data_IF_170246804443
#
_entry.id   IF_170246804443
#
_cell.length_a   1.000
_cell.length_b   1.000
_cell.length_c   1.000
_cell.angle_alpha   90.00
_cell.angle_beta   90.00
_cell.angle_gamma   90.00
#
_symmetry.space_group_name_H-M   'P 1'
#
loop_
_entity.id
_entity.type
_entity.pdbx_description
1 polymer ?
#
# COMPACT_ATOMS: atom_id res chain seq x y z
N UNK A 1 22.81 -6.92 32.33
CA UNK A 1 22.32 -8.73 31.83
C UNK A 1 21.18 -8.85 32.47
N UNK A 2 20.28 -8.76 31.69
CA UNK A 2 18.56 -8.72 31.87
C UNK A 2 18.60 -10.49 32.51
N UNK A 3 17.29 -10.38 33.33
CA UNK A 3 17.09 -12.32 34.09
C UNK A 3 16.87 -12.56 32.96
N UNK A 4 16.74 -14.06 32.72
CA UNK A 4 16.37 -14.93 32.13
C UNK A 4 14.62 -14.94 31.68
N UNK A 5 14.10 -14.91 32.73
CA UNK A 5 12.50 -14.49 32.66
C UNK A 5 12.13 -13.35 32.42
N UNK A 6 12.45 -12.55 32.05
CA UNK A 6 12.48 -10.77 32.02
C UNK A 6 12.70 -10.75 30.44
N UNK A 7 13.66 -11.44 29.98
CA UNK A 7 13.65 -11.58 28.37
C UNK A 7 12.59 -12.31 27.72
N UNK A 8 12.01 -13.15 28.26
CA UNK A 8 10.98 -13.82 27.57
C UNK A 8 9.82 -12.82 27.42
N UNK A 9 9.74 -12.59 28.36
CA UNK A 9 8.15 -11.60 28.84
C UNK A 9 8.61 -10.53 27.43
N UNK A 10 9.37 -9.72 27.70
CA UNK A 10 9.78 -8.75 27.04
C UNK A 10 9.86 -9.01 25.56
N UNK A 11 10.08 -10.25 25.08
CA UNK A 11 10.04 -10.50 23.81
C UNK A 11 9.17 -10.75 22.92
N UNK A 12 7.84 -11.84 23.79
CA UNK A 12 6.50 -12.00 23.73
C UNK A 12 5.95 -10.90 23.52
N UNK A 13 6.05 -9.62 24.30
CA UNK A 13 5.03 -8.44 24.36
C UNK A 13 5.81 -7.51 22.90
N UNK A 14 6.97 -7.22 22.79
CA UNK A 14 7.61 -7.23 21.50
C UNK A 14 7.02 -8.13 20.35
N UNK A 15 6.72 -9.52 20.06
CA UNK A 15 5.88 -10.06 18.89
C UNK A 15 4.98 -9.38 19.03
N UNK A 16 4.20 -9.41 20.06
CA UNK A 16 2.29 -8.99 19.54
C UNK A 16 2.58 -7.47 19.30
N UNK A 17 3.54 -6.58 19.77
CA UNK A 17 3.44 -5.05 19.23
C UNK A 17 3.79 -5.59 17.91
N UNK A 18 4.81 -5.83 17.58
CA UNK A 18 4.82 -6.00 15.93
C UNK A 18 3.52 -6.95 15.05
N UNK A 19 3.37 -7.96 15.81
CA UNK A 19 2.20 -8.46 15.10
C UNK A 19 0.60 -7.23 14.97
N UNK A 20 0.60 -6.97 15.79
CA UNK A 20 -1.00 -5.55 16.15
C UNK A 20 -0.71 -4.61 15.09
N UNK A 21 0.71 -4.23 15.11
CA UNK A 21 1.62 -3.18 14.25
C UNK A 21 1.65 -4.02 12.23
N UNK A 22 1.75 -4.88 12.13
CA UNK A 22 1.46 -5.93 10.90
C UNK A 22 0.35 -5.83 10.22
N UNK A 23 -0.89 -5.77 11.44
CA UNK A 23 -2.17 -6.41 11.10
C UNK A 23 -2.79 -5.02 10.55
N UNK A 24 -2.54 -3.77 11.60
CA UNK A 24 -3.01 -2.72 11.44
C UNK A 24 -2.63 -2.53 10.18
N UNK A 25 -1.27 -2.64 9.53
CA UNK A 25 -0.89 -1.51 8.54
C UNK A 25 -1.55 -2.65 7.12
N UNK A 26 -2.63 -3.66 7.21
CA UNK A 26 -2.74 -4.77 6.48
C UNK A 26 -4.04 -4.72 5.82
N UNK A 27 -5.20 -4.59 6.91
CA UNK A 27 -6.34 -4.79 6.87
C UNK A 27 -7.17 -3.76 6.08
N UNK A 28 -7.08 -2.53 6.53
CA UNK A 28 -7.94 -1.75 5.58
C UNK A 28 -8.16 -1.95 4.06
N UNK A 29 -6.93 -2.30 3.34
CA UNK A 29 -6.77 -1.78 1.84
C UNK A 29 -7.09 -3.30 1.25
N UNK A 30 -7.23 -4.55 1.26
CA UNK A 30 -8.44 -5.46 0.74
C UNK A 30 -9.71 -5.22 1.05
N UNK A 31 -10.07 -4.49 1.63
CA UNK A 31 -11.56 -4.11 2.08
C UNK A 31 -12.25 -2.65 0.73
N UNK A 32 -11.02 -2.04 0.44
CA UNK A 32 -11.19 -0.56 -0.29
C UNK A 32 -11.00 -1.52 -1.61
N UNK A 33 -10.21 -2.26 -1.52
CA UNK A 33 -10.31 -2.84 -3.32
C UNK A 33 -11.43 -3.54 -3.42
N UNK A 34 -11.64 -4.36 -2.19
CA UNK A 34 -12.54 -5.24 -2.89
C UNK A 34 -14.04 -4.44 -2.96
N UNK A 35 -14.83 -3.36 -2.18
CA UNK A 35 -15.36 -2.48 -2.47
C UNK A 35 -15.27 -1.56 -4.10
N UNK A 36 -13.91 -1.33 -4.60
CA UNK A 36 -14.15 -0.72 -5.57
C UNK A 36 -14.20 -1.69 -7.14
N UNK A 37 -13.87 -3.08 -6.53
CA UNK A 37 -14.44 -4.07 -7.62
C UNK A 37 -16.12 -4.74 -7.70
N UNK A 38 -16.66 -4.32 -6.74
CA UNK A 38 -17.93 -4.68 -6.12
C UNK A 38 -18.08 -6.19 -5.96
N UNK A 39 -16.43 -6.25 -5.08
CA UNK A 39 -16.48 -8.01 -4.56
C UNK A 39 -17.60 -8.72 -3.40
N UNK A 40 -18.16 -9.49 -3.48
CA UNK A 40 -18.85 -10.27 -2.67
C UNK A 40 -17.92 -10.35 -1.12
N UNK A 41 -18.82 -10.16 -0.08
CA UNK A 41 -17.94 -10.50 1.32
C UNK A 41 -17.57 -11.67 1.32
N UNK A 42 -17.23 -13.00 1.18
CA UNK A 42 -16.46 -14.12 0.65
C UNK A 42 -15.17 -13.96 0.03
N UNK A 43 -15.50 -13.02 -1.00
CA UNK A 43 -14.54 -12.82 -1.80
C UNK A 43 -13.48 -11.27 -1.37
N UNK A 44 -13.81 -10.89 -0.39
CA UNK A 44 -13.27 -9.63 0.44
C UNK A 44 -12.61 -10.52 1.33
N UNK A 45 -12.80 -11.71 1.78
CA UNK A 45 -12.48 -12.97 3.14
C UNK A 45 -11.33 -12.96 2.15
N UNK A 46 -11.39 -13.80 1.30
CA UNK A 46 -10.34 -14.53 0.67
C UNK A 46 -9.23 -13.52 0.34
N UNK A 47 -9.79 -12.84 -0.19
CA UNK A 47 -8.51 -11.60 -1.05
C UNK A 47 -7.53 -10.72 0.74
N UNK A 48 -8.57 -10.52 1.42
CA UNK A 48 -7.58 -10.48 2.81
C UNK A 48 -6.82 -12.02 3.21
N UNK A 49 -7.70 -12.85 3.10
CA UNK A 49 -6.47 -14.19 3.96
C UNK A 49 -5.17 -14.38 3.17
N UNK A 50 -5.29 -14.10 1.83
CA UNK A 50 -4.50 -13.84 0.65
C UNK A 50 -3.40 -12.64 0.92
N UNK A 51 -4.09 -11.93 1.55
CA UNK A 51 -3.16 -10.12 1.62
C UNK A 51 -2.63 -10.73 3.29
N UNK A 52 -3.02 -11.08 3.61
CA UNK A 52 -2.37 -11.20 5.24
C UNK A 52 -1.16 -11.94 5.29
N UNK A 53 -1.35 -13.44 4.12
CA UNK A 53 -0.11 -14.53 4.31
C UNK A 53 0.44 -14.24 3.64
N UNK A 54 0.83 -13.57 2.39
CA UNK A 54 1.90 -12.48 1.34
C UNK A 54 2.66 -11.70 2.90
N UNK A 55 1.56 -10.73 2.90
CA UNK A 55 2.15 -9.60 4.04
C UNK A 55 2.94 -10.27 5.00
N UNK A 56 2.29 -11.26 5.81
CA UNK A 56 3.42 -11.98 6.66
C UNK A 56 4.94 -12.67 6.11
N UNK A 57 4.80 -14.04 5.02
CA UNK A 57 5.41 -14.39 4.30
C UNK A 57 6.85 -13.46 3.97
N UNK A 58 6.13 -11.97 3.27
CA UNK A 58 7.32 -11.31 2.48
C UNK A 58 7.29 -10.31 3.46
N UNK A 59 7.31 -10.18 4.43
CA UNK A 59 8.22 -9.48 6.07
C UNK A 59 9.70 -10.46 6.46
N UNK A 60 8.76 -11.61 6.59
CA UNK A 60 9.73 -12.56 7.07
C UNK A 60 10.89 -12.98 6.25
N UNK A 61 10.65 -13.35 4.87
CA UNK A 61 11.82 -12.91 3.71
C UNK A 61 12.79 -12.15 3.70
N UNK A 62 12.17 -11.07 3.95
CA UNK A 62 12.68 -10.06 3.81
C UNK A 62 13.94 -9.42 4.75
N UNK A 63 13.32 -9.57 6.11
CA UNK A 63 13.91 -9.83 7.77
C UNK A 63 14.60 -11.18 7.52
N UNK A 64 15.00 -12.29 7.25
CA UNK A 64 15.89 -13.25 6.82
C UNK A 64 16.82 -13.27 5.67
N UNK A 65 16.33 -12.55 4.28
CA UNK A 65 17.03 -13.03 3.07
C UNK A 65 17.27 -11.51 2.27
N UNK A 66 16.16 -11.04 2.58
CA UNK A 66 16.39 -9.80 1.66
C UNK A 66 17.18 -8.48 2.08
N UNK A 67 16.47 -7.76 2.69
CA UNK A 67 17.52 -6.08 3.44
C UNK A 67 17.45 -6.87 4.64
N UNK A 68 17.07 -7.56 5.39
CA UNK A 68 17.80 -8.11 6.70
C UNK A 68 17.20 -7.26 7.77
N UNK A 69 16.49 -6.30 7.34
CA UNK A 69 15.92 -5.16 8.77
C UNK A 69 14.69 -5.59 9.21
N UNK A 70 14.52 -5.18 10.21
CA UNK A 70 12.83 -4.90 10.60
C UNK A 70 11.75 -4.49 10.13
N UNK A 71 11.53 -4.76 8.82
CA UNK A 71 10.56 -3.40 8.24
C UNK A 71 9.38 -4.40 7.79
N UNK A 72 7.99 -3.83 8.02
CA UNK A 72 7.09 -4.44 7.58
C UNK A 72 7.02 -4.14 5.97
N UNK A 73 6.75 -5.46 5.50
CA UNK A 73 5.75 -5.67 3.74
C UNK A 73 4.35 -5.24 3.84
N UNK A 74 3.98 -4.14 3.44
CA UNK A 74 2.45 -3.94 3.59
C UNK A 74 1.74 -3.94 2.33
N UNK A 75 0.80 -3.73 2.13
CA UNK A 75 0.14 -3.75 0.75
C UNK A 75 0.09 -2.12 0.54
N UNK A 76 1.25 -1.95 -0.70
CA UNK A 76 1.80 -0.49 -1.40
C UNK A 76 0.53 -0.01 -1.77
N UNK A 77 0.29 1.47 -1.32
CA UNK A 77 -0.48 2.65 -1.85
C UNK A 77 -0.77 3.02 -3.16
N UNK A 78 0.44 2.48 -4.07
CA UNK A 78 0.43 2.80 -5.59
C UNK A 78 -0.31 2.11 -6.18
N UNK A 79 -0.52 0.52 -5.76
CA UNK A 79 -1.56 -0.68 -5.94
C UNK A 79 -2.93 -0.11 -5.68
N UNK A 80 -3.04 0.24 -4.85
CA UNK A 80 -4.77 1.29 -4.75
C UNK A 80 -4.81 1.69 -6.25
N UNK A 81 -3.89 2.66 -6.57
CA UNK A 81 -3.61 3.67 -7.81
C UNK A 81 -3.93 2.93 -8.95
N UNK A 82 -3.08 1.99 -8.96
CA UNK A 82 -3.27 0.82 -10.24
C UNK A 82 -4.84 0.49 -10.45
N UNK A 83 -5.32 -0.04 -9.33
CA UNK A 83 -6.62 -1.15 -9.18
C UNK A 83 -8.01 0.30 -9.48
N UNK A 84 -8.15 1.29 -8.41
CA UNK A 84 -8.72 2.14 -8.95
C UNK A 84 -8.61 2.54 -10.74
N UNK A 85 -7.84 2.69 -11.34
CA UNK A 85 -7.28 3.16 -12.82
C UNK A 85 -8.00 1.91 -13.29
N UNK A 86 -7.63 1.08 -13.27
CA UNK A 86 -8.31 -0.44 -14.24
C UNK A 86 -9.27 -0.96 -13.85
N UNK A 87 -9.83 -0.93 -12.65
CA UNK A 87 -11.40 -1.22 -12.21
C UNK A 87 -12.28 -0.19 -13.39
N UNK A 88 -12.18 0.75 -13.46
CA UNK A 88 -12.15 1.94 -14.04
C UNK A 88 -12.48 1.47 -15.74
N UNK A 89 -10.90 1.87 -16.24
CA UNK A 89 -10.85 1.70 -17.55
C UNK A 89 -10.74 0.04 -18.15
N UNK A 90 -11.07 -1.23 -17.33
CA UNK A 90 -11.64 -2.56 -17.77
C UNK A 90 -13.34 -2.53 -17.43
N UNK A 91 -14.07 -1.80 -17.45
CA UNK A 91 -15.09 -1.55 -17.48
C UNK A 91 -15.50 -1.37 -18.70
N UNK A 92 -15.07 0.50 -19.21
CA UNK A 92 -15.23 0.75 -20.01
C UNK A 92 -15.14 -0.35 -21.45
N UNK A 93 -13.78 -1.06 -21.74
CA UNK A 93 -13.53 -1.71 -22.11
C UNK A 93 -14.48 -2.95 -22.78
N UNK A 94 -15.13 -2.64 -21.68
CA UNK A 94 -16.24 -4.21 -21.56
C UNK A 94 -15.34 -5.18 -20.73
N UNK A 95 -14.27 -5.33 -19.98
CA UNK A 95 -13.89 -6.52 -19.41
C UNK A 95 -14.81 -6.83 -18.39
N UNK A 96 -14.77 -8.02 -17.88
CA UNK A 96 -15.54 -7.95 -16.54
C UNK A 96 -14.05 -7.67 -15.75
N UNK A 97 -14.74 -7.72 -14.32
CA UNK A 97 -13.91 -7.49 -13.30
C UNK A 97 -12.82 -8.34 -12.87
N UNK A 98 -13.25 -9.81 -12.92
CA UNK A 98 -12.19 -10.78 -13.67
C UNK A 98 -11.08 -10.73 -14.24
N UNK A 99 -11.25 -10.77 -15.62
CA UNK A 99 -10.78 -10.51 -16.64
C UNK A 99 -9.29 -9.24 -16.49
N UNK A 100 -9.79 -8.36 -15.51
CA UNK A 100 -9.21 -6.63 -15.22
C UNK A 100 -7.94 -7.24 -14.01
N UNK A 101 -8.51 -8.02 -13.46
CA UNK A 101 -7.87 -9.01 -12.25
C UNK A 101 -6.41 -9.20 -12.51
N UNK A 102 -7.35 -10.29 -13.32
CA UNK A 102 -5.94 -10.92 -14.13
C UNK A 102 -4.65 -10.34 -14.96
N UNK A 103 -5.30 -9.09 -15.45
CA UNK A 103 -4.39 -8.19 -16.11
C UNK A 103 -3.64 -7.42 -15.13
N UNK A 104 -4.05 -7.34 -13.80
CA UNK A 104 -3.57 -6.94 -12.81
C UNK A 104 -2.51 -7.54 -11.93
N UNK A 105 -2.80 -8.88 -11.87
CA UNK A 105 -1.68 -10.03 -10.97
C UNK A 105 -0.42 -10.19 -12.46
N UNK A 106 -0.91 -9.94 -13.70
CA UNK A 106 0.22 -10.08 -14.86
C UNK A 106 0.99 -8.86 -14.33
N UNK A 107 0.46 -7.66 -14.41
CA UNK A 107 0.89 -6.11 -14.22
C UNK A 107 2.03 -6.77 -12.94
N UNK A 108 1.63 -6.90 -11.72
CA UNK A 108 2.48 -7.45 -10.67
C UNK A 108 3.82 -8.36 -10.99
N UNK A 109 3.28 -9.37 -11.91
CA UNK A 109 4.10 -10.48 -12.54
C UNK A 109 5.36 -9.55 -13.50
N UNK A 110 5.17 -8.33 -14.39
CA UNK A 110 5.84 -8.10 -14.78
C UNK A 110 6.61 -6.96 -14.02
N UNK A 111 5.98 -6.13 -12.88
CA UNK A 111 6.87 -5.51 -11.65
C UNK A 111 7.78 -6.21 -11.01
N UNK A 112 7.53 -7.48 -10.79
CA UNK A 112 8.59 -8.74 -9.69
C UNK A 112 9.36 -8.89 -10.53
N UNK A 113 8.98 -9.44 -11.56
CA UNK A 113 10.04 -9.47 -12.68
C UNK A 113 11.37 -8.69 -12.73
N UNK A 114 11.13 -6.91 -13.11
CA UNK A 114 11.81 -5.85 -13.49
C UNK A 114 12.87 -5.85 -11.87
N UNK A 115 11.91 -5.45 -10.54
CA UNK A 115 12.76 -5.36 -9.19
C UNK A 115 13.82 -6.74 -9.18
N UNK A 116 13.48 -8.32 -9.34
CA UNK A 116 14.31 -9.14 -9.63
C UNK A 116 15.46 -8.97 -10.53
N UNK A 117 15.03 -8.78 -11.28
CA UNK A 117 15.47 -7.68 -12.65
C UNK A 117 17.46 -6.69 -11.77
N UNK A 118 16.25 -5.90 -11.52
CA UNK A 118 17.28 -4.97 -10.94
C UNK A 118 18.29 -5.26 -9.77
N UNK A 119 17.54 -6.35 -8.96
CA UNK A 119 18.47 -6.87 -7.58
C UNK A 119 19.87 -7.68 -8.24
N UNK A 120 19.21 -7.91 -9.55
CA UNK A 120 20.12 -9.63 -9.85
C UNK A 120 21.52 -9.08 -10.33
N UNK A 121 21.12 -8.19 -11.36
CA UNK A 121 22.34 -7.00 -12.08
C UNK A 121 22.81 -5.87 -11.51
N UNK A 122 22.61 -5.87 -10.46
CA UNK A 122 23.04 -4.77 -9.10
C UNK A 122 22.79 -3.92 -9.96
N UNK A 123 21.52 -3.89 -10.47
CA UNK A 123 21.22 -2.19 -11.45
C UNK A 123 20.47 -1.06 -10.35
N UNK A 124 19.86 -1.66 -8.93
CA UNK A 124 19.17 -0.99 -8.26
C UNK A 124 19.74 0.78 -7.63
N UNK A 125 21.01 0.64 -7.77
CA UNK A 125 21.69 1.65 -7.50
C UNK A 125 21.20 2.80 -8.49
N UNK A 126 21.85 2.11 -9.46
CA UNK A 126 21.62 2.94 -11.20
C UNK A 126 20.26 3.29 -11.66
N UNK A 127 18.95 3.06 -11.11
CA UNK A 127 17.69 3.57 -11.47
C UNK A 127 17.64 4.62 -10.19
N UNK A 128 18.20 4.20 -8.73
CA UNK A 128 17.58 5.12 -7.97
C UNK A 128 18.19 6.91 -8.20
N UNK A 129 19.30 7.45 -8.90
CA UNK A 129 19.00 8.81 -9.50
C UNK A 129 18.15 9.48 -9.63
N UNK A 130 17.04 8.89 -10.62
CA UNK A 130 15.92 9.37 -10.58
C UNK A 130 15.34 9.97 -9.63
N UNK A 131 14.86 9.36 -8.51
CA UNK A 131 13.95 9.87 -7.44
C UNK A 131 15.20 10.47 -6.31
N UNK A 132 15.08 11.65 -6.95
CA UNK A 132 15.15 12.79 -5.75
C UNK A 132 14.37 12.50 -4.99
N UNK A 133 14.71 13.74 -3.65
CA UNK A 133 13.52 14.02 -2.87
C UNK A 133 12.80 14.70 -3.23
N UNK A 134 12.60 15.42 -4.34
CA UNK A 134 11.79 16.42 -5.40
C UNK A 134 10.93 15.75 -5.97
N UNK A 135 12.03 14.14 -6.92
CA UNK A 135 10.70 13.60 -7.77
C UNK A 135 9.47 13.13 -6.83
N UNK A 136 10.20 12.63 -5.77
CA UNK A 136 9.85 11.71 -4.68
C UNK A 136 8.57 12.07 -3.84
N UNK A 137 8.79 13.72 -3.47
CA UNK A 137 7.70 14.31 -2.85
C UNK A 137 6.67 15.02 -3.96
N UNK A 138 6.84 14.83 -5.14
CA UNK A 138 5.92 14.85 -6.34
C UNK A 138 5.18 14.02 -6.46
N UNK A 139 5.54 12.95 -6.84
CA UNK A 139 4.97 11.65 -6.84
C UNK A 139 4.08 11.55 -5.45
N UNK A 140 4.19 11.28 -4.41
CA UNK A 140 3.77 10.72 -3.39
C UNK A 140 2.49 12.63 -3.45
N UNK A 141 2.74 13.23 -3.62
CA UNK A 141 1.58 14.49 -3.30
C UNK A 141 0.30 13.82 -4.72
N UNK A 142 0.71 13.63 -5.88
CA UNK A 142 -0.26 13.32 -6.86
C UNK A 142 -0.72 12.32 -6.84
N UNK A 143 -0.24 11.00 -5.98
CA UNK A 143 -0.49 9.67 -5.35
C UNK A 143 -2.21 9.57 -4.36
N UNK A 144 -1.90 11.26 -3.17
CA UNK A 144 -2.10 10.97 -2.53
C UNK A 144 -3.88 12.25 -3.05
N UNK A 145 -3.30 13.14 -4.11
CA UNK A 145 -4.33 13.78 -4.53
C UNK A 145 -4.90 12.56 -5.42
N UNK A 146 -4.87 11.65 -6.45
CA UNK A 146 -5.26 10.76 -7.28
C UNK A 146 -6.43 9.80 -6.34
N UNK A 147 -6.11 9.47 -4.84
CA UNK A 147 -6.76 8.52 -4.53
C UNK A 147 -7.82 9.60 -3.78
N UNK A 148 -7.71 10.39 -3.08
CA UNK A 148 -8.55 11.24 -2.28
C UNK A 148 -10.14 11.42 -2.77
N UNK A 149 -10.47 10.82 -3.85
CA UNK A 149 -11.49 10.79 -4.10
C UNK A 149 -12.49 9.74 -3.95
N UNK A 150 -11.32 8.62 -4.11
CA UNK A 150 -11.83 7.06 -4.32
C UNK A 150 -12.07 6.95 -2.87
N UNK A 151 -10.91 7.06 -1.77
CA UNK A 151 -11.13 7.38 -0.13
C UNK A 151 -12.70 8.06 0.37
N UNK A 152 -12.75 9.14 -0.68
CA UNK A 152 -14.09 9.86 -0.11
C UNK A 152 -15.54 9.21 -0.56
N UNK A 153 -15.27 8.83 -1.44
CA UNK A 153 -16.71 7.87 -2.59
C UNK A 153 -16.80 6.85 -1.73
N UNK A 154 -15.57 6.11 -1.02
CA UNK A 154 -16.06 5.04 0.02
C UNK A 154 -16.76 5.37 1.33
N UNK A 155 -15.81 6.54 1.78
CA UNK A 155 -16.47 7.08 3.12
C UNK A 155 -17.88 7.48 3.40
N UNK A 156 -18.35 8.16 2.11
CA UNK A 156 -19.61 8.47 1.84
C UNK A 156 -20.80 7.52 1.10
N UNK A 157 -20.51 6.17 1.32
CA UNK A 157 -21.15 5.00 0.82
C UNK A 157 -21.61 5.37 -1.27
N UNK A 158 -20.88 5.71 -1.55
CA UNK A 158 -20.90 6.11 -3.26
C UNK A 158 -20.93 4.67 -4.29
N UNK A 159 -21.12 3.26 -3.87
CA UNK A 159 -20.48 2.35 -4.74
C UNK A 159 -21.71 2.54 -5.14
N UNK A 160 -21.43 1.02 -6.19
CA UNK A 160 -21.67 0.77 -7.46
C UNK A 160 -23.48 0.22 -7.18
N UNK A 161 -24.15 1.44 -7.93
CA UNK A 161 -26.41 1.27 -7.43
C UNK A 161 -26.23 2.64 -6.27
N UNK A 162 -25.61 3.17 -5.53
CA UNK A 162 -25.93 4.09 -4.65
C UNK A 162 -26.84 5.17 -5.46
N UNK A 163 -27.82 5.27 -4.62
CA UNK A 163 -28.82 6.59 -5.13
C UNK A 163 -28.55 7.86 -4.80
N UNK A 164 -27.71 7.76 -3.94
CA UNK A 164 -27.11 9.06 -3.50
C UNK A 164 -25.78 9.02 -1.82
N UNK A 165 -25.63 10.01 -1.70
CA UNK A 165 -24.87 9.77 -0.04
C UNK A 165 -25.40 9.17 1.37
N UNK A 166 -24.78 7.91 1.80
CA UNK A 166 -25.31 7.82 2.93
C UNK A 166 -24.88 8.53 4.23
N UNK A 167 -26.42 8.67 4.57
CA UNK A 167 -25.59 9.69 6.16
C UNK A 167 -24.73 8.83 7.27
N UNK A 168 -25.06 7.86 7.13
CA UNK A 168 -24.65 6.57 8.38
C UNK A 168 -23.33 6.24 7.85
N UNK A 169 -23.08 5.80 6.54
CA UNK A 169 -21.72 5.65 6.04
C UNK A 169 -20.99 6.89 6.30
N UNK A 170 -21.29 8.25 6.01
CA UNK A 170 -20.73 9.13 5.84
C UNK A 170 -20.30 9.74 7.63
N UNK A 171 -21.14 9.43 8.41
CA UNK A 171 -21.23 9.82 9.45
C UNK A 171 -20.21 8.77 10.43
N UNK A 172 -20.07 7.23 10.25
CA UNK A 172 -19.27 6.83 10.96
C UNK A 172 -18.17 7.25 10.63
N UNK A 173 -17.65 7.47 9.15
CA UNK A 173 -16.28 7.44 8.73
C UNK A 173 -15.61 8.80 8.81
N UNK A 174 -16.21 9.93 9.07
CA UNK A 174 -15.93 11.23 9.33
C UNK A 174 -15.31 10.58 11.22
N UNK A 175 -16.12 10.57 11.77
CA UNK A 175 -15.86 10.24 13.09
C UNK A 175 -14.44 9.10 13.39
N UNK A 176 -14.56 8.25 12.68
CA UNK A 176 -13.39 7.32 12.33
C UNK A 176 -12.43 8.05 12.03
N UNK A 177 -12.16 9.05 10.61
CA UNK A 177 -11.18 9.71 10.41
C UNK A 177 -10.44 10.88 11.34
N UNK A 178 -11.81 11.78 11.91
CA UNK A 178 -11.20 12.35 13.37
C UNK A 178 -10.74 11.46 14.52
N UNK A 179 -11.04 10.28 14.71
CA UNK A 179 -10.69 9.91 16.04
C UNK A 179 -9.13 9.35 15.31
N UNK A 180 -8.90 8.42 14.20
CA UNK A 180 -7.74 8.52 13.88
C UNK A 180 -6.28 9.50 13.76
N UNK A 181 -6.58 10.57 13.13
CA UNK A 181 -6.40 11.74 13.38
C UNK A 181 -5.68 12.45 14.47
N UNK A 182 -6.77 12.68 14.97
CA UNK A 182 -6.81 13.08 16.71
C UNK A 182 -5.68 12.23 17.43
N UNK A 183 -5.94 11.29 17.55
CA UNK A 183 -4.97 9.77 18.09
C UNK A 183 -3.69 10.20 17.26
N UNK A 184 -3.23 10.13 16.12
CA UNK A 184 -1.96 10.42 15.45
C UNK A 184 -1.40 11.60 16.08
N UNK A 185 -2.14 12.88 15.79
CA UNK A 185 -1.34 14.60 16.27
C UNK A 185 -1.75 14.49 17.74
N UNK A 186 -2.54 13.81 18.34
CA UNK A 186 -2.19 14.59 19.95
C UNK A 186 -1.67 13.26 20.44
N UNK A 187 -2.03 12.25 20.13
CA UNK A 187 -2.18 10.82 20.82
C UNK A 187 -0.65 10.55 21.27
N UNK A 188 -0.19 9.97 22.39
CA UNK A 188 1.22 9.91 23.30
C UNK A 188 1.20 8.13 23.48
N UNK A 189 2.74 8.19 23.37
CA UNK A 189 3.38 6.85 22.77
C UNK A 189 2.55 5.62 22.05
N UNK A 190 2.12 4.50 22.78
CA UNK A 190 1.54 3.38 21.87
C UNK A 190 0.18 3.87 21.23
N UNK A 191 -0.80 4.60 21.72
CA UNK A 191 -2.18 5.27 21.35
C UNK A 191 -1.48 5.85 20.07
N UNK A 192 -0.39 6.57 19.57
CA UNK A 192 -0.26 7.22 18.43
C UNK A 192 0.35 5.96 17.31
N UNK A 193 1.13 4.99 18.14
CA UNK A 193 1.39 3.94 17.26
C UNK A 193 0.20 3.07 16.91
N UNK A 194 -0.73 2.84 17.65
CA UNK A 194 -1.76 2.25 17.07
C UNK A 194 -2.74 3.17 16.68
N UNK A 195 -2.86 4.28 16.35
CA UNK A 195 -4.05 4.87 16.27
C UNK A 195 -5.20 4.77 15.34
N UNK A 196 -4.37 4.41 13.95
CA UNK A 196 -5.30 3.29 12.82
C UNK A 196 -6.07 2.12 13.16
N UNK A 197 -5.48 1.35 13.93
CA UNK A 197 -6.11 0.09 14.82
C UNK A 197 -7.16 0.69 15.45
N UNK A 198 -6.83 2.07 16.73
CA UNK A 198 -7.98 2.06 17.47
C UNK A 198 -9.16 2.48 16.77
N UNK A 199 -8.74 3.53 15.56
CA UNK A 199 -9.58 4.71 14.82
C UNK A 199 -10.40 3.08 14.42
N UNK A 200 -9.78 2.42 13.51
CA UNK A 200 -11.19 1.15 13.19
C UNK A 200 -11.59 0.67 13.83
N UNK A 201 -11.40 0.17 15.31
CA UNK A 201 -11.93 -0.60 15.70
C UNK A 201 -13.29 0.17 16.63
N UNK A 202 -12.73 1.44 17.16
CA UNK A 202 -14.06 2.17 17.57
C UNK A 202 -14.89 2.12 16.06
N UNK A 203 -14.47 2.76 15.09
CA UNK A 203 -15.01 2.95 14.06
C UNK A 203 -16.33 1.90 13.63
N UNK A 204 -15.72 0.77 13.77
CA UNK A 204 -16.15 -0.40 13.25
C UNK A 204 -17.36 -0.60 14.49
N UNK A 205 -16.95 -0.31 15.76
CA UNK A 205 -18.18 -0.84 16.84
C UNK A 205 -19.35 0.48 17.02
N UNK A 206 -18.90 1.60 16.60
CA UNK A 206 -19.91 2.68 15.99
C UNK A 206 -20.69 2.17 15.00
N UNK A 207 -20.16 1.59 14.15
CA UNK A 207 -20.81 0.95 12.50
C UNK A 207 -21.89 0.15 12.90
N UNK A 208 -21.65 -0.82 14.16
CA UNK A 208 -22.43 -2.23 14.17
C UNK A 208 -23.56 -1.21 15.09
N UNK A 209 -23.62 -0.73 15.74
CA UNK A 209 -24.44 0.67 17.02
C UNK A 209 -25.58 1.57 15.74
N UNK A 210 -24.91 1.72 14.80
CA UNK A 210 -25.60 2.62 13.71
C UNK A 210 -26.62 2.01 13.10
N UNK A 211 -26.10 0.96 12.19
CA UNK A 211 -26.71 -0.21 11.51
C UNK A 211 -26.95 -1.45 12.17
N UNK A 212 -28.44 -1.39 11.81
CA UNK A 212 -28.95 -2.88 12.30
C UNK A 212 -28.25 -4.21 11.66
N UNK A 213 -28.08 -4.94 12.71
CA UNK A 213 -27.20 -5.87 12.23
C UNK A 213 -28.18 -6.86 11.73
N UNK A 214 -27.38 -7.66 10.21
CA UNK A 214 -28.06 -7.67 9.38
C UNK A 214 -27.93 -9.70 9.81
N UNK A 215 -28.34 -10.49 9.37
CA UNK A 215 -28.66 -11.52 10.07
C UNK A 215 -27.46 -12.42 9.40
N UNK A 216 -26.10 -11.88 9.43
CA UNK A 216 -25.11 -12.89 8.80
C UNK A 216 -25.48 -14.24 8.45
N UNK A 217 -25.22 -14.89 7.19
CA UNK A 217 -25.53 -16.12 6.93
C UNK A 217 -24.23 -17.06 8.04
N UNK A 218 -25.31 -17.82 8.32
CA UNK A 218 -24.52 -18.77 9.01
C UNK A 218 -23.87 -19.73 8.77
N UNK A 219 -23.76 -19.81 7.37
CA UNK A 219 -22.66 -20.95 6.54
C UNK A 219 -21.63 -21.53 7.45
N UNK A 220 -21.40 -22.74 7.97
CA UNK A 220 -20.52 -23.74 8.68
C UNK A 220 -18.83 -23.21 7.62
N UNK A 221 -17.88 -22.49 8.58
CA UNK A 221 -16.48 -21.95 7.75
C UNK A 221 -15.79 -22.99 8.20
N UNK A 222 -14.84 -23.53 7.23
CA UNK A 222 -14.00 -24.16 8.11
C UNK A 222 -13.20 -23.38 9.15
N UNK A 223 -12.50 -24.15 9.78
CA UNK A 223 -11.58 -23.80 10.51
C UNK A 223 -10.25 -23.40 10.74
N UNK A 224 -9.79 -23.98 9.59
CA UNK A 224 -8.23 -24.32 8.69
C UNK A 224 -8.72 -23.97 6.72
N UNK A 225 -7.86 -22.86 6.38
CA UNK A 225 -7.69 -23.10 4.67
C UNK A 225 -6.69 -22.79 4.67
N UNK A 226 -6.06 -23.39 3.23
CA UNK A 226 -5.00 -22.75 3.03
C UNK A 226 -4.99 -21.63 1.72
N UNK A 227 -4.35 -20.42 1.90
CA UNK A 227 -4.86 -19.49 0.64
C UNK A 227 -4.35 -20.36 -0.72
N UNK A 228 -5.61 -19.77 -1.66
CA UNK A 228 -6.00 -20.34 -2.89
C UNK A 228 -5.09 -19.30 -3.85
N UNK A 229 -4.70 -20.29 -4.51
CA UNK A 229 -3.47 -20.08 -5.32
C UNK A 229 -4.07 -19.98 -6.90
N UNK A 230 -4.42 -18.84 -7.57
CA UNK A 230 -4.98 -18.41 -8.61
C UNK A 230 -6.13 -17.51 -8.55
N UNK A 231 -7.30 -17.74 -7.53
CA UNK A 231 -8.48 -17.60 -7.31
C UNK A 231 -9.19 -16.56 -7.80
N UNK A 232 -8.47 -15.67 -8.89
CA UNK A 232 -8.58 -14.80 -9.90
C UNK A 232 -8.51 -14.74 -11.37
N UNK A 233 -8.27 -16.63 -11.23
CA UNK A 233 -7.53 -17.36 -12.14
C UNK A 233 -6.29 -17.37 -12.69
N UNK A 234 -5.69 -17.65 -13.98
CA UNK A 234 -4.21 -17.45 -14.32
C UNK A 234 -4.23 -16.18 -14.67
N UNK A 235 -2.92 -15.72 -14.42
CA UNK A 235 -2.86 -13.89 -14.60
C UNK A 235 -2.43 -14.01 -15.79
N UNK A 236 -2.89 -12.83 -16.26
CA UNK A 236 -2.86 -12.21 -18.17
C UNK A 236 -1.65 -11.19 -18.12
N UNK A 237 -1.16 -11.93 -18.43
CA UNK A 237 0.29 -11.06 -18.87
C UNK A 237 0.63 -10.67 -20.04
N UNK A 238 -0.26 -9.09 -20.32
CA UNK A 238 -0.70 -8.44 -21.65
C UNK A 238 1.04 -7.94 -21.76
N UNK A 239 1.17 -7.49 -23.19
CA UNK A 239 2.36 -6.52 -23.35
C UNK A 239 2.29 -5.12 -23.10
N UNK A 240 0.89 -4.56 -23.10
CA UNK A 240 0.34 -3.24 -22.81
C UNK A 240 0.72 -2.89 -21.34
N UNK A 241 0.68 -3.33 -20.39
CA UNK A 241 1.28 -3.59 -18.89
C UNK A 241 2.40 -3.37 -18.45
N UNK A 242 3.30 -3.92 -19.65
CA UNK A 242 4.63 -3.71 -19.74
C UNK A 242 4.92 -2.84 -19.37
N UNK A 243 5.05 -1.52 -19.83
CA UNK A 243 5.61 -0.21 -19.06
C UNK A 243 5.17 0.46 -17.54
N UNK A 244 3.76 -0.04 -17.52
CA UNK A 244 2.60 0.47 -16.10
C UNK A 244 3.63 -0.42 -14.77
N UNK A 245 4.07 -2.14 -15.37
CA UNK A 245 4.90 -2.79 -14.67
C UNK A 245 6.71 -1.93 -14.03
N UNK A 246 7.01 -1.53 -15.22
CA UNK A 246 8.06 -1.43 -15.23
C UNK A 246 8.33 0.15 -14.38
N UNK A 247 7.47 0.93 -14.37
CA UNK A 247 7.55 2.54 -13.88
C UNK A 247 7.15 2.11 -12.32
N UNK A 248 6.27 1.02 -12.17
CA UNK A 248 5.65 0.54 -11.10
C UNK A 248 7.02 -0.01 -9.49
N UNK A 249 7.81 -0.79 -10.45
CA UNK A 249 9.07 -1.24 -10.09
C UNK A 249 10.31 -0.45 -9.80
N UNK A 250 10.74 0.64 -10.57
CA UNK A 250 10.81 1.70 -10.14
C UNK A 250 11.23 2.43 -8.98
N UNK A 251 9.20 2.35 -9.08
CA UNK A 251 8.72 3.36 -7.37
C UNK A 251 8.76 2.58 -6.56
N UNK A 252 8.69 1.29 -6.75
CA UNK A 252 8.43 0.46 -5.29
C UNK A 252 9.80 0.44 -4.69
N UNK A 253 10.85 0.26 -5.68
CA UNK A 253 12.13 0.58 -5.30
C UNK A 253 12.90 1.72 -5.06
N UNK A 254 12.32 2.56 -5.03
CA UNK A 254 12.41 3.88 -4.26
C UNK A 254 12.10 3.71 -2.88
N UNK A 255 10.72 3.68 -2.51
CA UNK A 255 10.14 3.23 -1.81
C UNK A 255 11.31 1.71 -0.88
N UNK A 256 11.53 0.68 -1.00
CA UNK A 256 12.67 -0.10 -0.08
C UNK A 256 13.68 1.12 -0.14
N UNK A 257 14.22 1.69 -0.68
CA UNK A 257 15.43 2.15 -0.19
C UNK A 257 14.99 3.80 0.56
N UNK A 258 14.03 4.21 0.53
CA UNK A 258 13.13 4.76 2.05
C UNK A 258 13.11 4.71 3.04
N UNK A 259 12.60 3.28 3.09
CA UNK A 259 12.67 2.51 3.82
C UNK A 259 13.75 1.83 4.71
N UNK A 260 14.54 1.22 4.21
CA UNK A 260 15.81 0.63 4.88
C UNK A 260 16.70 2.37 5.53
N UNK A 261 16.72 3.31 4.76
CA UNK A 261 17.32 4.51 4.95
C UNK A 261 16.81 4.99 6.36
N UNK A 262 15.34 5.35 6.79
CA UNK A 262 14.36 5.64 7.76
C UNK A 262 14.39 4.03 8.52
N UNK A 263 14.90 2.95 8.79
CA UNK A 263 14.80 2.04 9.72
C UNK A 263 16.48 2.03 10.12
N UNK A 264 17.44 1.96 9.16
CA UNK A 264 18.86 2.20 9.65
C UNK A 264 18.90 3.13 10.57
N UNK A 265 18.37 4.89 10.03
CA UNK A 265 18.38 5.86 11.13
C UNK A 265 17.93 5.62 12.14
N UNK A 266 16.79 4.81 12.63
CA UNK A 266 16.37 4.55 14.34
C UNK A 266 17.22 3.49 14.53
N UNK A 267 17.83 2.56 14.06
CA UNK A 267 18.50 1.82 14.78
C UNK A 267 20.18 1.76 15.03
N UNK A 268 20.83 2.38 13.90
CA UNK A 268 22.11 2.99 13.92
C UNK A 268 22.29 4.41 14.33
N UNK A 269 21.38 5.16 14.51
CA UNK A 269 21.33 6.39 14.65
C UNK A 269 22.45 7.21 12.87
N UNK A 270 22.50 6.43 11.72
CA UNK A 270 22.40 7.19 10.51
C UNK A 270 21.62 6.51 9.54
N UNK A 271 22.29 7.12 8.53
CA UNK A 271 21.41 6.76 7.54
C UNK A 271 22.42 5.87 6.56
N UNK A 272 22.64 4.61 6.75
CA UNK A 272 23.60 4.01 6.30
C UNK A 272 22.93 2.41 5.86
N UNK A 273 23.43 2.31 4.69
CA UNK A 273 22.73 1.01 3.53
C UNK A 273 23.65 0.77 2.82
N UNK A 274 24.12 -1.02 2.17
CA UNK A 274 24.82 -1.23 1.44
C UNK A 274 23.96 -1.11 0.04
N UNK A 275 24.67 -1.28 -1.22
CA UNK A 275 23.91 -1.70 -2.27
C UNK A 275 23.60 -2.92 -2.88
N UNK A 276 24.30 -3.96 -1.77
CA UNK A 276 24.36 -5.44 -1.53
C UNK A 276 22.56 -5.63 -0.83
N UNK A 277 22.83 -4.72 -0.10
CA UNK A 277 21.54 -4.76 0.95
C UNK A 277 20.21 -4.16 -0.26
N UNK A 278 20.25 -3.50 -1.05
CA UNK A 278 19.36 -2.52 -2.12
C UNK A 278 19.23 -3.70 -2.66
N UNK A 279 20.28 -4.28 -3.06
CA UNK A 279 20.18 -5.59 -4.40
C UNK A 279 19.14 -6.45 -3.81
N UNK A 280 19.44 -7.21 -2.72
CA UNK A 280 18.92 -8.22 -2.17
C UNK A 280 17.31 -8.14 -1.95
N UNK A 281 17.41 -6.50 -1.10
CA UNK A 281 15.53 -6.41 -0.96
C UNK A 281 15.37 -6.02 -2.56
N UNK A 282 15.50 -5.75 -3.57
CA UNK A 282 15.01 -5.05 -4.41
C UNK A 282 14.80 -6.50 -4.98
N UNK A 283 15.48 -8.00 -4.96
CA UNK A 283 15.24 -9.27 -5.58
C UNK A 283 14.36 -9.52 -4.71
N UNK A 284 13.69 -9.77 -3.51
CA UNK A 284 13.01 -10.04 -2.79
C UNK A 284 11.86 -9.71 -3.07
N UNK A 285 11.85 -8.43 -2.98
CA UNK A 285 10.75 -7.52 -3.40
C UNK A 285 9.82 -8.12 -4.21
N UNK A 286 10.13 -8.26 -5.45
CA UNK A 286 10.18 -8.69 -6.22
C UNK A 286 9.80 -10.09 -6.71
N UNK A 287 10.42 -11.44 -5.48
CA UNK A 287 10.04 -12.85 -5.66
C UNK A 287 8.17 -11.95 -4.77
N UNK A 288 8.15 -11.50 -3.23
CA UNK A 288 6.77 -11.13 -3.17
C UNK A 288 6.28 -10.92 -4.27
N UNK A 289 5.94 -9.80 -5.04
CA UNK A 289 5.03 -9.73 -5.88
C UNK A 289 4.74 -10.77 -6.95
N UNK A 290 5.68 -11.38 -7.26
CA UNK A 290 5.49 -12.86 -7.89
C UNK A 290 4.84 -13.96 -6.79
N UNK A 291 5.11 -13.81 -5.84
CA UNK A 291 4.24 -14.63 -4.82
C UNK A 291 2.49 -13.68 -4.31
N UNK A 292 2.54 -12.10 -4.76
CA UNK A 292 1.33 -11.60 -4.45
C UNK A 292 0.53 -12.19 -5.54
N UNK A 293 1.01 -12.17 -6.83
CA UNK A 293 0.10 -12.49 -8.36
C UNK A 293 -0.50 -13.99 -8.08
N UNK A 294 0.70 -15.36 -8.06
CA UNK A 294 0.12 -16.29 -7.48
C UNK A 294 -0.88 -16.44 -6.57
N UNK A 295 -1.37 -15.63 -5.58
CA UNK A 295 -1.99 -15.78 -4.70
C UNK A 295 -3.22 -15.00 -4.87
N UNK A 296 -3.11 -14.20 -5.63
CA UNK A 296 -3.99 -13.37 -6.25
C UNK A 296 -4.11 -12.40 -5.29
N UNK A 297 -3.32 -12.00 -4.04
CA UNK A 297 -3.30 -10.41 -3.03
C UNK A 297 -3.38 -9.06 -3.57
N UNK A 298 -2.58 -8.74 -2.85
CA UNK A 298 -2.62 -6.79 -3.27
C UNK A 298 -0.91 -6.92 -2.75
N UNK A 299 -0.55 -6.33 -3.84
CA UNK A 299 1.10 -6.30 -3.46
C UNK A 299 1.91 -5.26 -2.52
N UNK A 300 3.16 -5.92 -2.67
CA UNK A 300 3.51 -5.48 -1.10
C UNK A 300 4.62 -4.64 -1.75
N UNK A 301 4.75 -3.55 -0.32
CA UNK A 301 6.28 -2.96 -0.04
C UNK A 301 6.86 -2.73 1.13
N UNK A 302 7.45 -2.26 1.49
CA UNK A 302 8.36 -1.71 2.55
C UNK A 302 7.88 -0.75 2.82
N UNK A 303 7.76 -0.51 3.74
CA UNK A 303 6.79 0.66 4.65
C UNK A 303 7.86 1.24 5.74
N UNK A 304 8.00 2.66 5.32
CA UNK A 304 9.17 3.16 6.39
C UNK A 304 8.25 3.71 7.44
N UNK A 305 6.94 3.38 7.95
CA UNK A 305 6.17 3.41 8.93
C UNK A 305 6.47 2.73 9.98
N UNK A 306 7.69 1.22 9.74
CA UNK A 306 8.16 0.79 10.82
C UNK A 306 9.00 1.61 11.80
N UNK A 307 10.09 2.58 10.69
CA UNK A 307 10.83 3.37 11.28
C UNK A 307 10.22 4.19 12.97
N UNK A 308 8.82 4.77 12.26
CA UNK A 308 7.78 5.32 13.37
C UNK A 308 7.80 4.36 14.29
N UNK A 309 7.10 2.98 14.34
CA UNK A 309 6.82 2.69 15.18
C UNK A 309 8.22 1.96 16.26
N UNK A 310 9.50 2.05 15.44
CA UNK A 310 10.73 1.42 16.47
C UNK A 310 10.62 2.63 17.21
N UNK A 311 10.69 4.04 16.54
CA UNK A 311 11.15 5.28 17.21
C UNK A 311 10.06 5.15 18.55
N UNK A 312 9.02 5.18 18.63
CA UNK A 312 8.02 4.83 19.64
C UNK A 312 8.07 3.89 20.62
N UNK A 313 8.25 3.17 19.96
CA UNK A 313 8.23 1.41 21.19
C UNK A 313 9.47 1.31 21.64
N UNK A 314 11.03 1.66 20.79
CA UNK A 314 12.02 1.44 21.00
C UNK A 314 12.26 0.05 21.15
N UNK A 315 11.84 -0.14 20.02
CA UNK A 315 11.79 -2.09 19.69
C UNK A 315 12.92 -1.83 18.65
N UNK A 316 14.35 -2.06 18.47
CA UNK A 316 15.18 -2.00 17.60
C UNK A 316 16.08 -3.42 17.10
N UNK A 317 15.40 -4.50 17.90
CA UNK A 317 15.34 -6.14 17.63
C UNK A 317 14.89 -6.92 16.44
N UNK A 318 15.52 -7.14 15.88
CA UNK A 318 14.90 -7.96 14.94
C UNK A 318 14.06 -9.40 14.59
N UNK A 319 14.13 -9.64 15.62
CA UNK A 319 13.67 -11.11 16.54
C UNK A 319 12.33 -11.04 16.34
N UNK A 320 11.39 -9.85 17.09
CA UNK A 320 10.48 -10.24 17.40
C UNK A 320 9.22 -9.99 16.05
N UNK A 321 9.85 -9.19 15.39
CA UNK A 321 9.56 -9.07 14.21
C UNK A 321 9.56 -10.26 13.31
N UNK A 322 10.21 -11.14 12.92
CA UNK A 322 10.28 -12.18 12.29
C UNK A 322 9.45 -13.12 12.77
N UNK A 323 9.17 -13.60 14.05
CA UNK A 323 8.54 -13.97 14.69
C UNK A 323 6.80 -13.40 14.98
N UNK A 324 6.65 -12.41 14.45
CA UNK A 324 5.26 -11.64 14.58
C UNK A 324 5.41 -11.59 12.91
N UNK A 325 6.07 -11.75 12.22
CA UNK A 325 5.79 -11.95 10.26
C UNK A 325 5.30 -13.44 10.62
N UNK A 326 5.55 -14.20 11.00
CA UNK A 326 4.92 -15.80 10.96
C UNK A 326 3.69 -16.14 11.45
N UNK A 327 3.74 -15.12 12.77
CA UNK A 327 2.54 -15.22 13.20
C UNK A 327 1.21 -14.94 12.25
N UNK A 328 1.08 -13.52 11.78
CA UNK A 328 0.33 -13.09 10.79
C UNK A 328 -0.02 -14.48 9.16
N UNK A 329 1.40 -14.85 8.98
CA UNK A 329 1.19 -15.85 7.87
C UNK A 329 0.35 -17.05 8.68
N UNK A 330 0.60 -17.53 9.89
CA UNK A 330 -0.03 -18.56 10.53
C UNK A 330 -2.03 -17.78 10.50
N UNK A 331 -2.00 -16.74 11.01
CA UNK A 331 -3.30 -16.28 11.30
C UNK A 331 -3.86 -16.35 10.44
N UNK A 332 -3.77 -15.95 8.72
CA UNK A 332 -4.18 -15.96 7.50
C UNK A 332 -4.90 -17.59 6.91
N UNK A 333 -3.95 -18.71 8.21
CA UNK A 333 -5.02 -19.77 7.95
C UNK A 333 -6.21 -20.47 8.69
N UNK A 334 -6.59 -19.55 9.26
CA UNK A 334 -7.74 -19.62 10.18
C UNK A 334 -9.09 -18.42 9.57
N UNK A 335 -9.77 -19.35 8.86
CA UNK A 335 -10.99 -18.86 8.24
C UNK A 335 -11.83 -17.43 9.20
N UNK A 336 -12.02 -18.33 10.50
CA UNK A 336 -13.16 -18.10 11.26
C UNK A 336 -12.57 -15.98 11.56
N UNK A 337 -10.81 -15.87 12.22
CA UNK A 337 -10.66 -15.01 12.00
C UNK A 337 -10.51 -13.95 11.10
N UNK A 338 -9.94 -14.56 10.03
CA UNK A 338 -9.63 -13.68 8.48
C UNK A 338 -11.59 -13.01 8.58
N UNK A 339 -12.24 -13.92 8.57
CA UNK A 339 -13.45 -13.41 8.36
C UNK A 339 -14.00 -12.31 9.23
N UNK A 340 -13.57 -12.31 10.24
CA UNK A 340 -14.01 -11.35 11.59
C UNK A 340 -13.41 -10.20 11.43
N UNK A 341 -12.34 -10.20 10.76
CA UNK A 341 -11.22 -9.22 10.31
C UNK A 341 -12.10 -8.40 8.78
N UNK A 342 -12.58 -9.21 7.99
CA UNK A 342 -13.25 -8.30 7.14
C UNK A 342 -14.50 -7.92 7.27
N UNK A 343 -14.83 -8.09 8.23
CA UNK A 343 -16.34 -7.57 8.49
C UNK A 343 -16.04 -5.55 9.28
N UNK A 344 -15.19 -5.64 9.10
CA UNK A 344 -14.79 -3.82 8.74
C UNK A 344 -15.51 -3.42 7.85
N UNK A 345 -16.11 -2.81 8.39
CA UNK A 345 -17.11 -1.74 7.71
C UNK A 345 -16.28 -1.15 6.02
N UNK A 346 -16.37 -1.13 5.27
CA UNK A 346 -15.95 0.26 3.93
C UNK A 346 -15.74 1.58 4.44
N UNK A 347 -16.92 2.09 4.64
CA UNK A 347 -16.30 3.63 5.13
C UNK A 347 -15.54 3.73 6.11
N UNK A 348 -15.76 3.27 7.29
CA UNK A 348 -14.53 2.62 8.04
C UNK A 348 -13.12 2.41 7.49
N UNK A 349 -12.64 1.61 7.05
CA UNK A 349 -11.37 1.27 5.96
C UNK A 349 -11.11 2.36 5.31
N UNK A 350 -12.08 3.00 4.62
CA UNK A 350 -11.50 4.28 4.07
C UNK A 350 -11.06 5.11 4.64
N UNK A 351 -11.74 5.55 5.81
CA UNK A 351 -11.49 6.41 6.72
C UNK A 351 -9.90 7.05 7.38
N UNK A 352 -9.78 5.18 7.54
CA UNK A 352 -8.76 4.85 8.00
C UNK A 352 -7.40 5.20 7.07
N UNK A 353 -7.83 4.69 5.88
CA UNK A 353 -6.57 5.00 4.36
C UNK A 353 -6.34 6.38 4.23
N UNK A 354 -7.69 6.91 3.80
CA UNK A 354 -7.62 8.90 4.39
C UNK A 354 -6.70 9.34 4.99
N UNK A 355 -7.05 9.06 6.59
CA UNK A 355 -6.02 9.64 7.69
C UNK A 355 -4.47 9.41 7.04
N UNK A 356 -3.79 7.99 6.67
CA UNK A 356 -2.21 7.24 6.66
C UNK A 356 -2.41 8.43 5.43
N UNK A 357 -2.76 8.53 4.52
CA UNK A 357 -2.86 9.39 3.47
C UNK A 357 -2.64 10.79 3.32
N UNK A 358 -3.29 11.58 4.68
CA UNK A 358 -2.42 12.60 5.20
C UNK A 358 -1.52 13.12 5.45
N UNK A 359 -1.08 12.11 6.66
CA UNK A 359 0.47 11.98 6.62
C UNK A 359 1.57 11.64 5.20
N UNK A 360 0.97 10.40 4.64
CA UNK A 360 1.62 10.92 3.43
C UNK A 360 1.89 11.91 2.37
N UNK A 361 0.78 12.47 2.69
CA UNK A 361 0.27 14.41 1.99
C UNK A 361 2.28 15.30 2.45
N UNK A 362 1.94 14.68 3.70
CA UNK A 362 2.92 16.04 4.32
C UNK A 362 3.91 15.45 4.61
N UNK A 363 4.79 14.19 4.11
CA UNK A 363 5.89 13.79 3.67
C UNK A 363 6.15 14.27 2.47
N UNK A 364 5.13 13.75 0.86
CA UNK A 364 5.11 14.19 -0.10
C UNK A 364 5.80 15.99 -0.03
N UNK A 365 4.77 17.28 0.60
CA UNK A 365 5.05 18.06 0.73
C UNK A 365 7.10 18.69 1.31
N UNK A 366 6.88 17.77 2.37
CA UNK A 366 8.47 18.30 3.21
C UNK A 366 9.75 17.60 2.08
N UNK A 367 9.28 16.36 1.60
CA UNK A 367 10.39 16.30 0.25
C UNK A 367 10.63 17.10 -0.66
N UNK A 368 9.84 17.83 -1.00
CA UNK A 368 9.47 19.13 -2.19
C UNK A 368 10.19 20.39 -1.62
N UNK A 369 9.87 20.49 -0.45
CA UNK A 369 10.74 22.00 0.30
C UNK A 369 11.59 21.80 0.86
N UNK A 370 12.89 20.63 0.78
CA UNK A 370 13.58 19.84 1.49
C UNK A 370 14.72 20.55 1.12
N UNK A 371 14.51 20.87 -0.46
CA UNK A 371 15.80 22.45 -0.95
C UNK A 371 14.70 23.43 -1.17
N UNK A 372 15.29 24.89 -1.22
CA UNK A 372 14.46 26.04 -1.95
C UNK A 372 14.00 25.67 -3.10
N UNK A 373 12.61 25.90 -4.08
CA UNK A 373 12.28 26.01 -5.05
C UNK A 373 12.03 27.00 -5.59
N UNK A 374 13.18 26.98 -6.60
CA UNK A 374 13.84 27.67 -7.60
C UNK A 374 13.02 27.79 -8.60
N UNK A 375 13.15 28.67 -9.49
CA UNK A 375 11.66 29.07 -10.87
C UNK A 375 11.68 27.89 -11.36
N UNK A 376 12.51 27.11 -11.60
CA UNK A 376 13.19 26.08 -12.61
C UNK A 376 11.98 24.87 -12.13
N UNK A 377 12.22 24.48 -10.65
CA UNK A 377 12.04 23.40 -10.10
C UNK A 377 9.95 23.73 -9.77
N UNK A 378 9.45 24.94 -9.54
CA UNK A 378 8.06 25.67 -9.59
C UNK A 378 7.59 25.61 -10.84
N UNK A 379 8.48 25.50 -12.15
CA UNK A 379 8.26 25.30 -13.50
C UNK A 379 7.73 23.72 -14.00
N UNK A 380 8.69 23.03 -13.36
CA UNK A 380 8.30 21.12 -13.55
C UNK A 380 7.16 20.95 -12.76
N UNK A 381 7.26 21.38 -11.60
CA UNK A 381 5.62 20.88 -10.62
C UNK A 381 4.57 21.45 -11.29
N UNK A 382 4.35 22.61 -11.37
CA UNK A 382 3.55 23.62 -12.03
C UNK A 382 3.03 22.67 -13.69
N UNK A 383 4.06 22.00 -14.20
CA UNK A 383 3.48 21.64 -15.87
C UNK A 383 2.99 20.31 -15.67
N UNK A 384 3.96 19.52 -14.27
CA UNK A 384 3.34 18.07 -13.90
C UNK A 384 2.25 17.88 -13.49
N UNK A 385 2.11 18.68 -12.52
CA UNK A 385 0.74 19.29 -11.85
C UNK A 385 -0.33 19.17 -12.96
N UNK A 386 -0.16 20.09 -13.32
CA UNK A 386 -1.47 20.64 -13.98
C UNK A 386 -1.90 19.92 -14.91
N UNK A 387 -0.77 19.07 -15.71
CA UNK A 387 -1.23 17.56 -16.93
C UNK A 387 -1.21 16.52 -16.07
N UNK A 388 -0.70 16.54 -14.90
CA UNK A 388 -1.10 15.06 -14.58
C UNK A 388 -2.33 14.94 -13.57
N UNK A 389 -2.52 16.19 -12.52
CA UNK A 389 -4.00 16.30 -12.07
C UNK A 389 -4.80 16.57 -13.17
N UNK A 390 -4.37 17.12 -14.34
CA UNK A 390 -5.63 17.48 -14.86
C UNK A 390 -5.93 16.09 -15.73
N UNK A 391 -5.54 15.23 -16.30
CA UNK A 391 -5.69 14.38 -16.97
C UNK A 391 -6.55 13.32 -15.83
N UNK A 392 -6.56 13.18 -14.07
CA UNK A 392 -7.19 12.46 -13.31
C UNK A 392 -8.81 12.97 -13.26
N UNK A 393 -9.20 14.68 -14.25
CA UNK A 393 -10.62 14.54 -14.09
C UNK A 393 -11.00 14.52 -15.49
N UNK A 394 -10.57 13.85 -16.29
CA UNK A 394 -10.61 13.81 -17.68
C UNK A 394 -11.84 12.22 -17.68
N UNK A 395 -12.57 12.29 -17.98
CA UNK A 395 -13.37 10.80 -18.74
C UNK A 395 -12.44 10.22 -19.37
N UNK A 396 -12.27 8.77 -19.33
CA UNK A 396 -11.42 7.90 -19.87
C UNK A 396 -11.66 7.33 -21.28
N UNK A 397 -12.83 7.46 -21.30
CA UNK A 397 -13.76 7.49 -22.95
C UNK A 397 -12.77 8.42 -24.10
N UNK A 398 -11.89 9.79 -23.60
CA UNK A 398 -11.19 10.28 -24.03
C UNK A 398 -9.78 9.93 -24.81
N UNK A 399 -9.71 8.50 -23.94
CA UNK A 399 -8.47 7.97 -24.43
C UNK A 399 -8.72 6.53 -25.23
N UNK A 400 -9.89 6.38 -25.40
CA UNK A 400 -10.33 4.99 -26.68
C UNK A 400 -9.86 5.34 -27.71
N UNK A 401 -9.88 3.85 -28.50
CA UNK A 401 -8.79 4.24 -29.58
C UNK A 401 -7.22 4.53 -29.65
N UNK A 402 -6.38 4.34 -28.70
CA UNK A 402 -5.51 4.34 -28.32
C UNK A 402 -4.67 3.02 -28.45
N UNK A 403 -3.50 2.94 -28.81
CA UNK A 403 -3.03 1.46 -28.58
C UNK A 403 -2.84 1.13 -27.47
N UNK A 404 -3.18 0.49 -26.84
CA UNK A 404 -3.44 -0.14 -25.36
C UNK A 404 -2.20 0.14 -24.27
N UNK A 405 -0.68 0.46 -25.01
CA UNK A 405 0.52 1.07 -24.25
C UNK A 405 -0.07 2.13 -23.80
N UNK A 406 -0.44 3.19 -24.93
CA UNK A 406 -1.12 4.55 -24.78
C UNK A 406 -2.27 4.70 -24.03
N UNK A 407 -2.85 4.49 -24.00
CA UNK A 407 -4.34 4.35 -23.55
C UNK A 407 -3.76 4.02 -21.72
N UNK A 408 -3.61 2.72 -21.57
CA UNK A 408 -2.80 2.76 -20.16
C UNK A 408 -2.32 3.81 -19.25
N UNK A 409 -1.08 4.10 -20.36
CA UNK A 409 0.00 5.08 -19.83
C UNK A 409 -0.56 6.85 -19.75
N UNK A 410 -1.99 7.06 -20.54
CA UNK A 410 -2.62 7.98 -20.38
C UNK A 410 -3.48 8.14 -20.14
N UNK A 411 -4.58 7.27 -19.52
CA UNK A 411 -5.56 7.28 -19.04
C UNK A 411 -5.08 7.36 -17.04
N UNK A 412 -4.14 7.67 -17.27
CA UNK A 412 -3.60 6.86 -15.24
C UNK A 412 -2.69 8.81 -15.20
N UNK A 413 -3.10 9.84 -14.93
CA UNK A 413 -2.56 11.10 -14.47
C UNK A 413 -1.29 10.92 -13.49
N UNK A 414 -1.52 9.89 -12.52
CA UNK A 414 -0.38 9.61 -11.68
C UNK A 414 1.08 9.63 -12.55
N UNK A 415 0.44 8.48 -13.14
CA UNK A 415 1.74 8.06 -14.08
C UNK A 415 2.78 9.18 -15.07
N UNK A 416 1.71 9.83 -15.93
CA UNK A 416 1.83 10.58 -16.78
C UNK A 416 2.77 11.84 -16.17
N UNK A 417 2.01 12.65 -14.55
CA UNK A 417 2.78 13.42 -13.93
C UNK A 417 4.29 12.78 -13.43
N UNK A 418 3.96 11.77 -12.61
CA UNK A 418 5.14 11.27 -12.33
C UNK A 418 6.26 11.48 -13.61
N UNK A 419 6.34 10.58 -14.70
CA UNK A 419 7.25 10.80 -15.84
C UNK A 419 7.58 11.84 -16.35
N UNK A 420 6.60 12.91 -16.68
CA UNK A 420 6.81 14.59 -16.75
C UNK A 420 8.17 14.82 -15.48
N UNK A 421 7.68 14.72 -14.37
CA UNK A 421 8.58 15.19 -13.28
C UNK A 421 10.16 14.53 -13.39
N UNK A 422 10.26 13.56 -13.42
CA UNK A 422 11.35 13.04 -13.72
C UNK A 422 11.93 13.43 -15.24
N UNK A 423 11.54 13.49 -16.20
CA UNK A 423 12.04 13.42 -17.88
C UNK A 423 12.57 15.07 -17.48
N UNK A 424 11.80 16.18 -16.80
CA UNK A 424 12.29 17.37 -16.69
C UNK A 424 12.94 17.52 -16.32
N UNK A 425 13.28 17.02 -14.91
CA UNK A 425 13.57 17.27 -14.10
C UNK A 425 15.59 16.57 -13.94
N UNK A 426 15.86 15.88 -14.85
CA UNK A 426 16.81 15.12 -15.44
C UNK A 426 17.76 15.77 -16.68
N UNK A 427 16.54 16.12 -17.62
CA UNK A 427 17.18 16.95 -18.80
C UNK A 427 17.23 18.17 -18.93
N UNK A 428 16.43 19.22 -17.97
CA UNK A 428 16.38 20.41 -17.30
C UNK A 428 17.90 20.38 -16.21
N UNK A 429 18.95 20.49 -16.92
CA UNK A 429 20.21 20.96 -15.34
C UNK A 429 19.50 22.58 -14.97
N UNK A 430 20.19 22.31 -13.59
CA UNK A 430 20.32 23.52 -12.88
C UNK A 430 21.56 24.38 -13.34
N UNK A 431 20.97 26.15 -13.56
CA UNK A 431 22.04 26.84 -14.13
C UNK A 431 22.50 26.84 -12.77
N UNK A 432 23.84 26.74 -13.22
CA UNK A 432 25.25 26.69 -11.85
C UNK A 432 24.73 28.13 -11.44
#
# INVERSE_FOLDING_TARGET
MEKPSTRWMTETLETVQWFVFLLAGAVALPIVIGSLFGLSFPEITGLMQRTLFVVGAASFLQGVVGHKLPIMEGPAGIWISIFAVMAFSGKQNGDTYLETLQVLEGTMLWTGLFLILFGMFKLSHRVLFVFTPFVTGAFLFMLTVQLSGTFLEGMLGLQEGAEGINGTDAWTAFVTLGLVLGLSITGRGWMKSFAVLIGISAGWVLYEIAVPAQVADSKSVEWFSLPEVFAWGPPAMTPGTLPLGFITAVILLSNLVASVIAVSQTIYGNPRYTYEQINRGSSFLGINHGLTALFSAVANVSLASSSGFMQLTGQKRKQPFLYASLLLTGLSLFPPVVRFISSVPAPVANAALLATFVQLMGLGLSNLTMKPLDQRKLTILGLSFLLGIGLMFLPPDVFTGLPGVLQNLLSNGLLVGTVLVITLNQLWKESN
#
